data_IF_812957174427
#
_entry.id   IF_812957174427
#
_cell.length_a   1.000
_cell.length_b   1.000
_cell.length_c   1.000
_cell.angle_alpha   90.00
_cell.angle_beta   90.00
_cell.angle_gamma   90.00
#
_symmetry.space_group_name_H-M   'P 1'
#
loop_
_entity.id
_entity.type
_entity.pdbx_description
1 polymer ?
#
# COMPACT_ATOMS: atom_id res chain seq x y z
N UNK A 1 1.13 -14.40 9.78
CA UNK A 1 0.84 -14.26 8.48
C UNK A 1 1.22 -12.87 8.56
N UNK A 2 1.62 -12.63 7.62
CA UNK A 2 2.23 -10.76 7.05
C UNK A 2 1.52 -11.00 5.70
N UNK A 3 1.14 -9.87 5.13
CA UNK A 3 1.47 -9.59 3.93
C UNK A 3 1.99 -7.75 3.97
N UNK A 4 2.65 -7.58 3.04
CA UNK A 4 3.20 -6.61 2.69
C UNK A 4 2.66 -6.47 0.88
N UNK A 5 2.60 -4.80 0.82
CA UNK A 5 2.13 -4.48 -0.77
C UNK A 5 2.58 -2.79 -0.74
N UNK A 6 2.92 -1.86 -1.53
CA UNK A 6 3.17 -1.02 -2.02
C UNK A 6 1.94 0.57 -2.54
N UNK A 7 1.76 1.37 -1.73
CA UNK A 7 0.95 2.20 -2.52
C UNK A 7 1.21 3.41 -2.63
N UNK A 8 1.40 4.02 -3.78
CA UNK A 8 1.38 5.77 -3.96
C UNK A 8 0.28 6.62 -3.59
N UNK A 9 0.90 7.55 -3.06
CA UNK A 9 -0.17 8.64 -2.30
C UNK A 9 0.56 9.84 -3.15
N UNK A 10 -0.46 10.75 -3.61
CA UNK A 10 -0.21 12.05 -4.35
C UNK A 10 -0.45 12.84 -3.06
N UNK A 11 0.52 13.93 -3.42
CA UNK A 11 0.23 15.28 -2.57
C UNK A 11 -0.20 16.51 -3.56
N UNK A 12 -1.46 16.77 -2.81
CA UNK A 12 -1.79 18.36 -3.87
C UNK A 12 -2.82 17.73 -5.17
N UNK A 13 -3.62 16.62 -5.08
CA UNK A 13 -4.87 16.03 -5.89
C UNK A 13 -5.55 15.77 -5.33
N UNK A 14 -7.03 16.86 -4.50
CA UNK A 14 -7.53 16.17 -3.93
C UNK A 14 -8.85 15.71 -4.89
N UNK A 15 -9.93 14.69 -4.53
CA UNK A 15 -10.60 13.74 -5.59
C UNK A 15 -11.60 14.73 -5.77
N UNK A 16 -12.49 14.47 -7.02
CA UNK A 16 -13.50 15.53 -7.38
C UNK A 16 -14.62 15.59 -6.49
N UNK A 17 -14.60 16.05 -5.86
CA UNK A 17 -15.87 16.63 -4.56
C UNK A 17 -17.02 17.18 -5.43
N UNK A 18 -18.34 16.56 -4.99
CA UNK A 18 -19.61 17.06 -5.28
C UNK A 18 -19.88 18.63 -4.43
N UNK A 19 -19.77 19.88 -5.19
CA UNK A 19 -20.04 21.37 -4.41
C UNK A 19 -21.43 21.11 -4.49
N UNK A 20 -21.86 21.28 -3.52
CA UNK A 20 -23.24 21.77 -3.72
C UNK A 20 -23.52 23.86 -3.23
N UNK A 21 -23.83 23.98 -4.72
CA UNK A 21 -23.67 25.78 -3.97
C UNK A 21 -24.87 26.28 -4.26
N UNK A 22 -24.85 27.35 -4.37
CA UNK A 22 -26.02 28.58 -4.49
C UNK A 22 -26.48 28.66 -6.05
N UNK A 23 -28.28 28.26 -6.41
CA UNK A 23 -28.93 28.04 -7.01
C UNK A 23 -28.08 29.52 -8.33
N UNK A 24 -27.38 28.83 -9.13
CA UNK A 24 -27.01 29.93 -10.45
C UNK A 24 -25.34 29.74 -10.42
N UNK A 25 -24.70 29.04 -9.28
CA UNK A 25 -23.38 29.32 -10.02
C UNK A 25 -22.55 27.80 -10.44
N UNK A 26 -22.82 27.74 -11.34
CA UNK A 26 -22.05 26.44 -12.46
C UNK A 26 -20.70 25.87 -12.04
N UNK A 27 -19.72 26.95 -11.66
CA UNK A 27 -18.55 26.65 -11.36
C UNK A 27 -17.94 26.73 -10.10
N UNK A 28 -17.97 26.18 -9.18
CA UNK A 28 -17.27 26.24 -7.95
C UNK A 28 -15.77 25.76 -8.14
N UNK A 29 -14.53 26.73 -8.31
CA UNK A 29 -13.38 26.29 -8.20
C UNK A 29 -12.68 25.90 -7.14
N UNK A 30 -11.89 24.59 -6.81
CA UNK A 30 -11.53 24.13 -5.79
C UNK A 30 -10.05 24.49 -5.73
N UNK A 31 -9.07 25.53 -5.24
CA UNK A 31 -8.06 25.77 -5.71
C UNK A 31 -7.07 24.46 -5.38
N UNK A 32 -6.55 23.55 -6.13
CA UNK A 32 -6.03 22.85 -5.77
C UNK A 32 -4.58 23.09 -6.12
N UNK A 33 -3.12 22.41 -5.11
CA UNK A 33 -1.97 23.23 -5.86
C UNK A 33 -1.16 21.85 -6.86
N UNK A 34 -0.89 22.43 -7.66
CA UNK A 34 -0.04 21.68 -8.71
C UNK A 34 1.26 20.69 -8.48
N UNK A 35 1.46 20.84 -6.90
CA UNK A 35 2.77 20.00 -6.47
C UNK A 35 2.54 18.30 -6.49
N UNK A 36 2.68 18.12 -7.88
CA UNK A 36 2.35 16.34 -7.89
C UNK A 36 3.53 15.38 -7.37
N UNK A 37 3.65 15.40 -6.23
CA UNK A 37 4.77 14.81 -5.82
C UNK A 37 4.24 13.11 -5.11
N UNK A 38 4.88 12.58 -5.82
CA UNK A 38 4.36 10.79 -5.78
C UNK A 38 5.02 10.54 -4.06
N UNK A 39 4.40 10.03 -3.33
CA UNK A 39 5.18 9.71 -1.83
C UNK A 39 4.66 8.09 -1.99
N UNK A 40 5.67 7.15 -1.71
CA UNK A 40 5.46 5.42 -1.77
C UNK A 40 5.26 5.12 -0.18
N UNK A 41 3.99 3.99 0.19
CA UNK A 41 4.35 4.14 1.38
C UNK A 41 4.52 2.02 1.45
N UNK A 42 5.39 1.55 2.09
CA UNK A 42 5.37 0.38 2.16
C UNK A 42 4.59 -0.42 3.26
N UNK A 43 3.51 -0.89 3.13
CA UNK A 43 2.47 -1.39 4.38
C UNK A 43 2.45 -2.84 4.62
N UNK A 44 3.18 -2.97 5.58
CA UNK A 44 2.65 -4.64 6.36
C UNK A 44 1.89 -5.16 7.51
N UNK A 45 1.05 -5.46 7.15
CA UNK A 45 -0.15 -6.27 8.05
C UNK A 45 -0.04 -7.77 8.46
N UNK A 46 -0.55 -7.83 9.53
CA UNK A 46 -0.90 -9.06 10.31
C UNK A 46 -1.77 -9.22 9.97
N UNK A 47 -2.31 -11.12 10.21
CA UNK A 47 -3.41 -11.84 10.32
C UNK A 47 -4.46 -11.83 11.78
N UNK A 48 -3.47 -11.52 12.70
CA UNK A 48 -4.24 -10.97 13.66
C UNK A 48 -4.91 -9.25 14.18
N UNK A 49 -4.63 -8.84 12.93
CA UNK A 49 -5.60 -7.45 12.78
C UNK A 49 -4.34 -6.45 12.95
N UNK A 50 -3.27 -6.11 13.51
CA UNK A 50 -2.16 -5.48 13.65
C UNK A 50 -1.43 -5.24 12.36
N UNK A 51 -1.09 -3.61 12.13
CA UNK A 51 0.09 -3.51 11.48
C UNK A 51 0.99 -3.31 11.87
N UNK A 52 2.31 -3.54 11.00
CA UNK A 52 3.95 -2.73 11.42
C UNK A 52 4.04 -1.42 10.74
N UNK A 53 4.62 -0.44 11.78
CA UNK A 53 5.30 0.31 11.31
C UNK A 53 5.73 0.43 9.62
N UNK A 54 4.72 1.47 8.99
CA UNK A 54 5.20 2.03 7.47
C UNK A 54 6.75 2.15 6.92
N UNK A 55 7.10 1.91 5.77
CA UNK A 55 7.97 2.59 5.11
C UNK A 55 7.59 3.38 4.04
N UNK A 56 8.45 4.60 4.76
CA UNK A 56 7.96 5.96 3.55
C UNK A 56 8.63 6.61 2.59
N UNK A 57 8.89 6.37 1.30
CA UNK A 57 9.69 6.55 0.55
C UNK A 57 9.30 7.71 -0.44
N UNK A 58 10.26 8.72 -0.15
CA UNK A 58 9.83 10.08 -0.82
C UNK A 58 11.08 10.10 -2.37
N UNK A 59 10.25 10.43 -3.22
CA UNK A 59 10.88 11.36 -4.52
C UNK A 59 12.30 11.60 -4.27
N UNK A 60 13.58 11.68 -4.73
CA UNK A 60 14.92 12.10 -4.52
C UNK A 60 14.93 11.82 -3.27
N UNK A 61 14.63 11.66 -2.08
CA UNK A 61 15.00 11.17 -0.83
C UNK A 61 14.51 9.83 -0.08
N UNK A 62 15.27 8.53 0.27
CA UNK A 62 14.77 7.67 0.57
C UNK A 62 14.53 7.14 2.08
N UNK A 63 13.73 8.15 2.41
CA UNK A 63 13.63 8.32 4.29
C UNK A 63 13.17 6.96 4.36
N UNK A 64 13.56 5.40 4.49
CA UNK A 64 13.19 5.01 5.68
C UNK A 64 13.35 5.41 7.01
N UNK A 65 12.70 5.07 8.13
CA UNK A 65 12.86 6.15 9.31
C UNK A 65 14.49 6.21 10.19
N UNK A 66 15.25 6.17 9.20
CA UNK A 66 16.63 6.29 9.26
C UNK A 66 17.31 7.28 7.75
N UNK A 67 17.63 8.06 7.99
CA UNK A 67 17.73 9.19 6.89
C UNK A 67 19.70 8.85 6.55
N UNK A 68 19.97 8.13 5.76
CA UNK A 68 20.42 8.09 4.52
C UNK A 68 20.80 9.32 3.74
N UNK A 69 22.15 9.89 3.23
CA UNK A 69 21.88 10.93 2.26
C UNK A 69 22.08 10.18 0.72
N UNK A 70 22.09 9.02 0.78
CA UNK A 70 22.16 8.56 -0.39
C UNK A 70 21.05 7.98 -0.75
N UNK A 71 20.27 7.88 -2.11
CA UNK A 71 19.58 7.59 -2.63
C UNK A 71 19.62 5.74 -2.78
N UNK A 72 18.49 4.98 -2.26
CA UNK A 72 18.73 3.60 -2.20
C UNK A 72 18.34 2.89 -3.84
N UNK A 73 19.05 1.94 -3.97
CA UNK A 73 18.20 1.10 -5.08
C UNK A 73 16.98 0.29 -4.77
N UNK A 74 15.86 -0.27 -5.39
CA UNK A 74 15.08 -0.95 -5.09
C UNK A 74 16.02 -2.13 -4.10
N UNK A 75 16.59 -2.73 -4.74
CA UNK A 75 16.57 -3.99 -3.93
C UNK A 75 17.81 -3.66 -2.79
N UNK A 76 18.19 -2.32 -2.48
CA UNK A 76 18.90 -1.89 -1.42
C UNK A 76 17.55 -1.89 -0.51
N UNK A 77 16.70 -1.31 -0.96
CA UNK A 77 15.38 -1.10 -0.16
C UNK A 77 14.83 -2.29 0.21
N UNK A 78 14.89 -2.81 -0.02
CA UNK A 78 13.81 -4.90 -0.29
C UNK A 78 15.01 -5.30 1.41
N UNK A 79 16.39 -5.39 1.18
CA UNK A 79 17.06 -5.96 2.26
C UNK A 79 16.90 -4.80 3.60
N UNK A 80 16.87 -3.48 3.26
CA UNK A 80 16.71 -2.93 4.64
C UNK A 80 15.44 -3.07 4.89
N UNK A 81 14.11 -3.22 4.23
CA UNK A 81 12.59 -3.57 5.06
C UNK A 81 12.28 -5.11 5.25
N UNK A 82 13.36 -5.85 4.73
CA UNK A 82 13.35 -7.22 5.60
C UNK A 82 13.69 -7.44 6.79
N UNK A 83 15.22 -6.67 7.11
CA UNK A 83 15.94 -6.36 8.44
C UNK A 83 14.99 -5.67 9.47
N UNK A 84 14.11 -4.43 9.08
CA UNK A 84 13.12 -3.83 9.79
C UNK A 84 12.16 -4.78 10.32
N UNK A 85 11.20 -5.16 9.49
CA UNK A 85 10.52 -6.40 9.45
C UNK A 85 10.70 -7.60 10.47
N UNK A 86 12.17 -8.28 10.53
CA UNK A 86 12.59 -8.74 11.18
C UNK A 86 12.78 -8.21 12.84
N UNK A 87 13.21 -6.97 12.98
CA UNK A 87 13.25 -6.22 14.43
C UNK A 87 11.99 -6.00 14.83
N UNK A 88 10.96 -5.77 13.97
CA UNK A 88 9.61 -5.26 14.54
C UNK A 88 9.01 -6.89 14.91
N UNK A 89 9.14 -7.76 14.27
CA UNK A 89 8.43 -9.08 14.34
C UNK A 89 9.32 -10.28 15.18
N UNK A 90 10.61 -9.89 15.40
CA UNK A 90 11.57 -10.70 16.38
C UNK A 90 11.17 -11.45 17.85
N UNK A 91 9.71 -10.24 18.58
CA UNK A 91 9.38 -11.29 19.07
C UNK A 91 8.48 -11.92 19.36
N UNK A 92 7.95 -12.33 17.94
CA UNK A 92 6.82 -12.93 17.37
C UNK A 92 7.67 -14.61 16.53
N UNK A 93 9.26 -14.05 16.80
CA UNK A 93 9.94 -15.50 16.02
C UNK A 93 10.36 -16.59 16.54
N UNK A 94 9.07 -16.65 17.87
CA UNK A 94 9.48 -18.32 18.40
C UNK A 94 8.75 -19.12 17.36
N UNK A 95 7.98 -18.81 16.63
CA UNK A 95 7.03 -19.69 15.19
C UNK A 95 7.70 -19.13 13.97
N UNK A 96 7.64 -19.62 12.96
CA UNK A 96 7.83 -19.70 11.39
C UNK A 96 6.89 -18.49 11.12
N UNK A 97 7.58 -17.48 10.77
CA UNK A 97 7.04 -16.24 9.60
C UNK A 97 6.49 -16.53 8.54
N UNK A 98 5.34 -16.70 8.13
CA UNK A 98 5.08 -16.17 6.69
C UNK A 98 4.88 -14.83 6.09
N UNK A 99 6.09 -14.29 5.06
CA UNK A 99 5.57 -12.97 4.39
C UNK A 99 4.63 -13.23 3.20
N UNK A 100 3.75 -12.60 2.81
CA UNK A 100 3.12 -12.80 1.63
C UNK A 100 3.60 -11.79 0.93
N UNK A 101 4.24 -11.68 -0.71
CA UNK A 101 4.91 -10.57 -1.40
C UNK A 101 3.82 -10.33 -2.60
N UNK A 102 3.93 -9.31 -3.64
CA UNK A 102 3.77 -9.50 -4.91
C UNK A 102 5.13 -9.89 -5.59
N UNK A 103 5.21 -10.15 -6.63
CA UNK A 103 5.94 -10.78 -7.51
C UNK A 103 6.99 -9.55 -8.33
N UNK A 104 7.27 -8.38 -7.18
CA UNK A 104 8.30 -7.53 -7.98
C UNK A 104 9.93 -8.04 -7.73
N UNK A 105 10.76 -7.54 -8.29
CA UNK A 105 11.81 -8.08 -8.64
C UNK A 105 12.95 -8.17 -7.56
N UNK A 106 12.18 -6.77 -6.53
CA UNK A 106 13.40 -6.26 -5.49
C UNK A 106 12.92 -7.41 -4.60
N UNK A 107 11.79 -8.14 -4.35
CA UNK A 107 11.68 -9.19 -3.16
C UNK A 107 11.75 -10.77 -3.25
N UNK A 108 12.58 -10.64 -4.68
CA UNK A 108 13.40 -11.80 -5.03
C UNK A 108 14.93 -11.78 -5.07
N UNK A 109 15.63 -10.97 -4.58
CA UNK A 109 16.90 -10.83 -4.96
C UNK A 109 17.87 -11.39 -3.64
N UNK A 110 18.86 -12.34 -4.09
CA UNK A 110 19.83 -13.46 -3.16
C UNK A 110 19.35 -12.70 -1.61
N UNK A 111 20.24 -11.81 -1.65
CA UNK A 111 20.36 -11.17 -0.13
C UNK A 111 19.26 -10.81 0.58
N UNK A 112 17.88 -10.45 0.13
CA UNK A 112 16.76 -10.50 0.94
C UNK A 112 16.44 -12.17 0.92
N UNK A 113 16.39 -13.17 0.56
CA UNK A 113 15.89 -14.55 0.62
C UNK A 113 16.72 -15.34 1.25
N UNK A 114 18.56 -15.08 1.47
CA UNK A 114 19.03 -15.52 2.31
C UNK A 114 18.55 -14.78 3.87
N UNK A 115 18.69 -13.69 4.00
CA UNK A 115 18.13 -12.86 5.06
C UNK A 115 16.89 -13.49 5.64
N UNK A 116 15.98 -13.95 4.76
CA UNK A 116 14.62 -14.18 5.16
C UNK A 116 14.56 -15.87 5.82
N UNK A 117 15.37 -16.27 5.27
CA UNK A 117 15.38 -17.79 5.65
C UNK A 117 16.45 -18.25 6.88
N UNK A 118 17.45 -16.95 6.83
CA UNK A 118 18.13 -17.04 8.72
C UNK A 118 17.78 -16.68 9.45
N UNK A 119 16.44 -16.22 9.60
CA UNK A 119 15.50 -16.01 10.35
C UNK A 119 13.99 -16.29 10.53
N UNK A 120 14.03 -17.57 10.10
CA UNK A 120 12.92 -18.28 10.17
C UNK A 120 11.66 -17.57 9.48
N UNK A 121 11.65 -16.85 8.20
CA UNK A 121 10.69 -16.12 7.24
C UNK A 121 10.23 -16.65 5.96
N UNK A 122 9.56 -17.30 6.03
CA UNK A 122 9.34 -17.89 4.51
C UNK A 122 8.92 -16.71 3.28
N UNK A 123 9.28 -16.70 2.82
CA UNK A 123 9.01 -15.76 1.68
C UNK A 123 7.78 -16.93 0.63
N UNK A 124 6.33 -15.84 0.43
CA UNK A 124 5.61 -16.80 -0.72
C UNK A 124 5.35 -15.66 -1.48
N UNK A 125 5.19 -15.51 -2.56
CA UNK A 125 5.23 -14.39 -3.57
C UNK A 125 3.73 -14.86 -4.23
N UNK A 126 3.19 -13.76 -4.63
CA UNK A 126 1.88 -14.43 -5.09
C UNK A 126 1.60 -14.55 -6.95
N UNK A 127 1.20 -15.71 -7.46
CA UNK A 127 1.42 -15.63 -9.18
C UNK A 127 0.89 -14.56 -10.16
N UNK A 128 1.93 -13.88 -10.92
CA UNK A 128 1.94 -13.25 -11.61
C UNK A 128 -0.11 -13.30 -12.00
N UNK A 129 -0.46 -11.44 -12.23
CA UNK A 129 -1.66 -11.15 -12.36
C UNK A 129 -3.01 -11.74 -12.00
N UNK A 130 -2.10 -11.50 -10.56
CA UNK A 130 -3.48 -12.40 -9.74
C UNK A 130 -3.38 -11.56 -8.22
N UNK A 131 -2.85 -10.31 -8.23
CA UNK A 131 -2.72 -9.22 -6.84
C UNK A 131 -4.04 -8.93 -7.13
N UNK A 132 -4.79 -8.42 -7.95
CA UNK A 132 -5.84 -8.05 -7.77
C UNK A 132 -7.30 -8.82 -6.89
N UNK A 133 -6.92 -9.96 -6.45
CA UNK A 133 -7.37 -11.04 -5.74
C UNK A 133 -6.97 -11.62 -4.45
N UNK A 134 -5.62 -11.46 -4.89
CA UNK A 134 -4.61 -12.45 -3.65
C UNK A 134 -4.22 -11.26 -2.55
N UNK A 135 -3.84 -10.40 -3.41
CA UNK A 135 -3.56 -9.22 -2.40
C UNK A 135 -4.34 -8.56 -1.48
N UNK A 136 -4.46 -8.86 -0.05
CA UNK A 136 -5.30 -8.33 0.87
C UNK A 136 -5.57 -6.74 0.82
N UNK A 137 -4.05 -6.26 1.15
CA UNK A 137 -4.04 -4.77 0.89
C UNK A 137 -4.40 -3.78 -0.86
N UNK A 138 -4.57 -4.35 -1.43
CA UNK A 138 -5.38 -3.88 -2.71
C UNK A 138 -6.99 -3.91 -2.47
N UNK A 139 -7.33 -5.08 -1.94
CA UNK A 139 -8.69 -5.77 -1.70
C UNK A 139 -9.30 -4.62 -0.94
N UNK A 140 -8.55 -4.28 0.82
CA UNK A 140 -9.54 -4.13 1.66
C UNK A 140 -8.93 -2.71 1.96
N UNK A 141 -7.75 -2.80 2.37
CA UNK A 141 -7.02 -1.48 2.56
C UNK A 141 -6.70 -0.27 2.16
N UNK A 142 -6.45 -0.34 0.73
CA UNK A 142 -5.76 0.66 0.10
C UNK A 142 -6.99 2.00 -0.06
N UNK A 143 -8.10 1.35 -0.67
CA UNK A 143 -9.00 1.50 -1.12
C UNK A 143 -9.32 2.91 -0.34
N UNK A 144 -10.20 2.57 1.38
CA UNK A 144 -10.17 3.32 2.14
C UNK A 144 -8.88 4.30 2.66
N UNK A 145 -7.55 4.13 2.57
CA UNK A 145 -6.41 4.55 2.45
C UNK A 145 -6.56 5.69 1.69
N UNK A 146 -7.11 5.89 0.35
CA UNK A 146 -6.89 7.15 -0.76
C UNK A 146 -7.98 7.67 0.04
N UNK A 147 -9.48 7.30 0.25
CA UNK A 147 -10.34 8.00 0.85
C UNK A 147 -9.95 9.17 2.00
N UNK A 148 -8.97 8.37 2.91
CA UNK A 148 -8.91 9.14 4.00
C UNK A 148 -7.78 9.91 3.69
N UNK A 149 -6.94 9.81 2.70
CA UNK A 149 -5.87 11.12 2.83
C UNK A 149 -6.58 11.95 1.88
N UNK A 150 -7.06 11.54 0.99
CA UNK A 150 -7.74 13.44 0.58
C UNK A 150 -8.47 13.59 1.28
N UNK A 151 -9.23 13.15 2.45
CA UNK A 151 -10.23 13.57 3.33
C UNK A 151 -8.86 14.63 4.07
N UNK A 152 -7.93 14.20 4.34
CA UNK A 152 -6.55 14.62 5.55
C UNK A 152 -6.44 16.03 5.07
N UNK A 153 -5.60 15.57 3.17
CA UNK A 153 -5.38 16.93 2.41
C UNK A 153 -6.53 18.25 2.38
N UNK A 154 -7.75 17.88 2.14
CA UNK A 154 -8.69 18.94 2.29
C UNK A 154 -9.06 19.64 3.53
N UNK A 155 -9.03 18.63 4.41
CA UNK A 155 -9.09 19.36 5.81
C UNK A 155 -7.43 20.25 6.05
N UNK A 156 -6.70 19.69 6.12
CA UNK A 156 -5.46 20.39 6.03
C UNK A 156 -5.50 22.44 5.44
N UNK A 157 -5.86 21.95 4.38
CA UNK A 157 -6.31 22.94 3.23
C UNK A 157 -7.29 24.35 4.10
N UNK A 158 -8.30 23.43 4.38
CA UNK A 158 -9.24 24.06 4.91
C UNK A 158 -9.03 24.83 6.72
N UNK A 159 -8.20 24.16 7.17
CA UNK A 159 -7.93 24.63 8.74
C UNK A 159 -6.58 25.35 8.32
N UNK A 160 -5.34 25.36 7.59
CA UNK A 160 -4.32 26.17 7.72
C UNK A 160 -4.31 27.31 6.65
N UNK A 161 -5.40 26.96 5.48
CA UNK A 161 -5.33 28.04 4.50
C UNK A 161 -3.79 27.87 3.39
N UNK A 162 -2.66 26.76 3.86
CA UNK A 162 -1.93 26.34 2.82
C UNK A 162 -1.80 25.02 2.17
N UNK A 163 -1.29 24.73 1.04
CA UNK A 163 -1.10 23.01 0.79
C UNK A 163 -0.27 22.42 1.70
N UNK A 164 -1.00 21.03 1.48
CA UNK A 164 -0.06 20.09 2.59
C UNK A 164 1.86 19.79 1.65
N UNK A 165 2.42 20.58 2.70
CA UNK A 165 3.76 20.25 2.53
C UNK A 165 4.55 18.88 2.42
N UNK A 166 5.66 18.20 1.98
CA UNK A 166 6.44 17.27 2.16
C UNK A 166 6.57 16.85 3.78
N UNK A 167 7.18 18.25 4.54
CA UNK A 167 7.29 17.59 6.01
C UNK A 167 6.25 17.63 7.06
N UNK A 168 4.57 17.86 6.13
CA UNK A 168 3.98 17.77 6.80
C UNK A 168 2.91 16.03 6.63
N UNK A 169 3.72 15.45 5.57
CA UNK A 169 2.96 14.84 4.96
C UNK A 169 3.08 13.54 5.96
N UNK A 170 3.62 13.09 6.61
CA UNK A 170 4.21 12.05 8.15
C UNK A 170 2.85 12.25 8.61
N UNK A 171 2.55 13.57 9.17
CA UNK A 171 1.20 13.92 10.35
C UNK A 171 0.43 13.42 9.57
N UNK A 172 -0.16 13.88 8.42
CA UNK A 172 -1.63 13.57 7.72
C UNK A 172 -1.70 12.42 7.03
N UNK A 173 -0.38 11.30 6.50
CA UNK A 173 -0.51 10.50 6.48
C UNK A 173 -0.90 9.30 7.84
N UNK A 174 -0.06 9.68 8.98
CA UNK A 174 -0.91 8.91 10.26
C UNK A 174 -2.37 8.74 10.93
N UNK A 175 -2.73 10.56 10.72
CA UNK A 175 -4.45 10.27 10.56
C UNK A 175 -4.84 9.82 9.98
N UNK A 176 -4.76 9.20 8.58
CA UNK A 176 -5.11 8.86 7.70
C UNK A 176 -5.35 7.34 7.60
N UNK A 177 -3.83 6.94 7.59
CA UNK A 177 -3.61 5.28 7.99
C UNK A 177 -4.09 4.73 9.14
N UNK A 178 -4.59 5.54 10.45
CA UNK A 178 -4.86 5.08 11.99
C UNK A 178 -6.74 5.21 11.23
N UNK A 179 -7.01 5.91 10.47
CA UNK A 179 -8.89 5.34 9.88
C UNK A 179 -8.68 4.52 8.71
N UNK A 180 -8.16 4.59 8.34
CA UNK A 180 -7.71 2.98 7.00
C UNK A 180 -7.75 1.72 7.86
N UNK A 181 -6.53 1.86 8.40
CA UNK A 181 -6.06 0.00 9.08
C UNK A 181 -6.59 -0.05 10.18
N UNK A 182 -7.80 -0.23 10.35
CA UNK A 182 -8.59 -0.61 11.62
C UNK A 182 -8.06 -1.76 11.64
N UNK A 183 -8.46 -2.83 12.72
CA UNK A 183 -8.27 -4.30 12.97
C UNK A 183 -9.04 -4.80 11.94
N UNK A 184 -10.49 -4.31 11.55
CA UNK A 184 -11.59 -4.94 10.95
C UNK A 184 -11.37 -5.28 9.71
N UNK A 185 -10.76 -3.79 9.22
CA UNK A 185 -10.17 -4.09 7.77
C UNK A 185 -8.67 -4.85 7.54
N UNK A 186 -7.97 -4.78 8.20
CA UNK A 186 -6.82 -5.55 8.49
C UNK A 186 -7.58 -7.07 8.06
N UNK A 187 -8.64 -7.41 9.33
CA UNK A 187 -9.03 -8.88 9.35
C UNK A 187 -9.45 -9.32 7.50
N UNK A 188 -10.35 -8.22 7.62
CA UNK A 188 -11.02 -8.49 6.29
C UNK A 188 -10.09 -8.47 5.10
N UNK A 189 -8.98 -7.80 4.57
CA UNK A 189 -8.27 -8.13 3.74
C UNK A 189 -7.86 -9.78 3.63
N UNK A 190 -7.16 -10.46 4.82
CA UNK A 190 -6.71 -11.76 5.06
C UNK A 190 -8.18 -12.40 4.20
N UNK A 191 -9.41 -12.24 5.19
CA UNK A 191 -10.64 -12.69 4.86
C UNK A 191 -10.56 -12.95 3.20
N UNK A 192 -10.57 -11.80 2.58
CA UNK A 192 -11.08 -11.69 1.30
C UNK A 192 -10.29 -12.78 0.32
N UNK A 193 -9.11 -12.82 0.71
CA UNK A 193 -8.02 -13.34 -0.08
C UNK A 193 -8.03 -15.00 -0.02
N UNK A 194 -8.72 -16.02 1.30
CA UNK A 194 -8.38 -17.18 1.58
C UNK A 194 -7.22 -17.38 2.77
N UNK A 195 -6.97 -16.14 2.69
CA UNK A 195 -4.92 -16.67 3.09
C UNK A 195 -5.16 -17.07 4.80
N UNK A 196 -6.57 -15.87 5.48
CA UNK A 196 -7.14 -16.29 6.46
C UNK A 196 -8.00 -15.97 7.38
N UNK A 197 -8.62 -16.46 7.92
CA UNK A 197 -8.57 -18.47 7.98
C UNK A 197 -8.50 -18.48 6.26
N UNK A 198 -7.92 -19.85 6.69
CA UNK A 198 -7.46 -20.24 5.40
C UNK A 198 -8.63 -21.03 4.52
N UNK A 199 -8.90 -20.62 3.00
CA UNK A 199 -10.43 -21.10 2.72
C UNK A 199 -9.40 -21.31 1.11
N UNK A 200 -10.21 -22.24 0.76
CA UNK A 200 -9.64 -22.64 -0.84
C UNK A 200 -11.04 -22.58 -1.62
N UNK A 201 -11.75 -22.43 -0.88
CA UNK A 201 -13.45 -22.17 -1.65
C UNK A 201 -13.59 -21.02 -2.31
N UNK A 202 -12.84 -20.14 -1.92
CA UNK A 202 -13.06 -18.35 -2.26
C UNK A 202 -12.57 -17.98 -3.74
N UNK A 203 -12.08 -19.09 -4.23
CA UNK A 203 -12.72 -18.49 -5.77
C UNK A 203 -12.86 -19.69 -6.56
N UNK A 204 -13.87 -18.85 -7.84
CA UNK A 204 -14.80 -19.89 -8.22
C UNK A 204 -13.79 -20.22 -9.29
N UNK A 205 -14.49 -21.26 -10.38
CA UNK A 205 -13.94 -22.07 -11.19
C UNK A 205 -13.32 -20.92 -12.22
N UNK A 206 -14.65 -20.14 -12.49
CA UNK A 206 -14.20 -19.05 -13.77
C UNK A 206 -12.45 -18.38 -13.39
N UNK A 207 -11.99 -18.42 -12.37
CA UNK A 207 -11.19 -17.08 -11.34
C UNK A 207 -9.95 -17.89 -11.90
N UNK A 208 -9.94 -19.50 -12.28
CA UNK A 208 -8.70 -20.45 -12.65
C UNK A 208 -9.08 -20.40 -14.27
N UNK A 209 -10.11 -19.78 -14.70
CA UNK A 209 -10.25 -19.77 -16.14
C UNK A 209 -8.82 -19.25 -17.06
N UNK A 210 -8.45 -19.92 -18.10
CA UNK A 210 -7.58 -18.78 -18.58
C UNK A 210 -8.23 -17.68 -19.46
N UNK A 211 -6.44 -16.87 -19.04
CA UNK A 211 -7.19 -15.44 -19.49
C UNK A 211 -7.86 -15.42 -21.50
N UNK A 212 -8.37 -14.86 -21.70
CA UNK A 212 -9.35 -15.60 -23.04
C UNK A 212 -8.42 -14.05 -24.33
N UNK A 213 -7.75 -14.36 -25.10
CA UNK A 213 -6.82 -13.53 -26.23
C UNK A 213 -8.13 -12.97 -26.59
N UNK A 214 -8.79 -11.85 -26.12
CA UNK A 214 -9.76 -11.21 -27.20
C UNK A 214 -9.18 -9.52 -27.31
N UNK A 215 -7.86 -9.72 -28.45
CA UNK A 215 -7.47 -9.08 -28.94
C UNK A 215 -6.39 -9.15 -30.30
N UNK A 216 -7.88 -9.24 -30.96
CA UNK A 216 -7.18 -9.12 -32.29
C UNK A 216 -8.51 -9.09 -33.26
N UNK A 217 -9.07 -8.06 -33.18
CA UNK A 217 -10.07 -7.35 -34.07
C UNK A 217 -9.80 -5.90 -33.94
N UNK A 218 -8.81 -5.26 -34.79
CA UNK A 218 -9.01 -3.78 -34.71
C UNK A 218 -9.77 -3.40 -35.67
N UNK A 219 -10.87 -2.99 -35.34
CA UNK A 219 -11.88 -1.54 -35.71
C UNK A 219 -11.71 -0.87 -36.70
N UNK A 220 -10.97 -0.79 -37.73
CA UNK A 220 -10.59 0.92 -37.89
C UNK A 220 -11.66 2.23 -38.81
N UNK A 221 -12.30 2.69 -38.13
CA UNK A 221 -13.66 3.58 -38.88
C UNK A 221 -13.22 3.78 -40.38
#
# INVERSE_FOLDING_TARGET
MFAVDETGLMMGVAPSQIVVGERGRRNLHLRQNGNRQLVTSVVTICADGSRLKETIIFKGKNCLYTSSAKGYTNNELGVEYIKDLHEQTKEKADKVRILFVDGHASHCTLAFLDFAAEHNIVIISYPPHTTHKLQGLDVACFGPLKVFWAQEQDKWERERGEPLRKEDFLQAYHHAATRAFTESNIRSAFRATGVWPIDHEIFADEDFAPAQETSTHGGFP
#
